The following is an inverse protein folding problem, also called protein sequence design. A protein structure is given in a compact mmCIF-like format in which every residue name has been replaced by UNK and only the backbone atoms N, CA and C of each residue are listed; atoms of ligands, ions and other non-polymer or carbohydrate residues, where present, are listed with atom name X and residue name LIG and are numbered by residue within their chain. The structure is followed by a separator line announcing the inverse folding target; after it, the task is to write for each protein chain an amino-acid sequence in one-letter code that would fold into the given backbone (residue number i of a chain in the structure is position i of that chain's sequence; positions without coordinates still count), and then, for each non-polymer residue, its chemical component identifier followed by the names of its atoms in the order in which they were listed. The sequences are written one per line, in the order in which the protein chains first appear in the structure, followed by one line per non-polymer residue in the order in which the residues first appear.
data_IF_711564017022
#
_entry.id   IF_711564017022
#
_cell.length_a   1.000
_cell.length_b   1.000
_cell.length_c   1.000
_cell.angle_alpha   90.00
_cell.angle_beta   90.00
_cell.angle_gamma   90.00
#
_symmetry.space_group_name_H-M   'P 1'
#
loop_
_entity.id
_entity.type
_entity.pdbx_description
1 polymer ?
#
# COMPACT_ATOMS: atom_id res chain seq x y z
N UNK A 1 -14.44 30.87 27.50
CA UNK A 1 -14.10 29.55 26.52
C UNK A 1 -13.90 28.26 27.51
N UNK A 2 -15.04 27.41 27.41
CA UNK A 2 -14.95 26.29 27.62
C UNK A 2 -14.26 25.37 26.94
N UNK A 3 -13.15 24.72 27.04
CA UNK A 3 -12.29 23.69 26.77
C UNK A 3 -12.90 22.56 26.96
N UNK A 4 -13.78 21.76 25.83
CA UNK A 4 -14.12 20.31 25.88
C UNK A 4 -13.09 19.61 25.62
N UNK A 5 -12.88 18.81 26.58
CA UNK A 5 -11.95 17.86 26.58
C UNK A 5 -12.72 16.58 26.09
N UNK A 6 -12.55 16.76 24.75
CA UNK A 6 -13.21 15.40 24.03
C UNK A 6 -12.59 14.09 24.64
N UNK A 7 -12.93 13.35 25.04
CA UNK A 7 -12.12 11.48 25.21
C UNK A 7 -12.94 10.82 24.42
N UNK A 8 -11.72 11.11 23.67
CA UNK A 8 -11.72 10.27 22.42
C UNK A 8 -11.23 8.76 22.96
N UNK A 9 -12.20 7.83 21.94
CA UNK A 9 -11.31 6.08 22.30
C UNK A 9 -10.29 5.89 21.92
N UNK A 10 -9.56 4.42 22.37
CA UNK A 10 -8.56 4.34 22.01
C UNK A 10 -9.00 4.21 20.40
N UNK A 11 -10.08 3.25 20.02
CA UNK A 11 -10.71 2.85 19.13
C UNK A 11 -10.90 4.10 17.83
N UNK A 12 -11.68 4.64 18.18
CA UNK A 12 -12.06 5.98 17.72
C UNK A 12 -10.80 6.24 16.99
N UNK A 13 -9.63 6.44 17.57
CA UNK A 13 -8.63 7.43 17.49
C UNK A 13 -7.53 6.55 16.66
N UNK A 14 -7.84 5.20 16.23
CA UNK A 14 -7.66 4.55 15.32
C UNK A 14 -7.78 4.72 13.81
N UNK A 15 -9.16 4.21 13.92
CA UNK A 15 -10.18 4.37 12.96
C UNK A 15 -9.93 6.28 12.57
N UNK A 16 -10.02 6.96 13.33
CA UNK A 16 -9.41 8.22 12.25
C UNK A 16 -8.25 8.36 11.93
N UNK A 17 -7.02 7.80 12.25
CA UNK A 17 -5.39 7.86 12.56
C UNK A 17 -5.30 7.18 11.05
N UNK A 18 -5.74 5.41 11.24
CA UNK A 18 -5.47 4.84 10.13
C UNK A 18 -5.20 5.11 8.62
N UNK A 19 -6.61 6.20 8.47
CA UNK A 19 -6.50 6.52 6.91
C UNK A 19 -5.55 7.89 6.80
N UNK A 20 -5.43 8.20 8.03
CA UNK A 20 -4.40 9.58 7.25
C UNK A 20 -2.80 8.79 7.22
N UNK A 21 -2.31 7.80 8.51
CA UNK A 21 -1.27 7.45 7.90
C UNK A 21 -1.22 6.03 6.94
N UNK A 22 -1.92 5.79 6.62
CA UNK A 22 -2.48 5.20 5.20
C UNK A 22 -1.78 6.61 3.81
N UNK A 23 -2.72 7.63 3.62
CA UNK A 23 -2.87 8.64 3.17
C UNK A 23 -1.11 9.05 2.65
N UNK A 24 -0.48 9.71 3.96
CA UNK A 24 0.92 10.01 4.30
C UNK A 24 1.78 9.15 3.59
N UNK A 25 1.73 7.54 4.32
CA UNK A 25 2.76 6.75 3.56
C UNK A 25 2.60 6.53 2.43
N UNK A 26 1.65 6.59 1.32
CA UNK A 26 1.06 6.68 0.06
C UNK A 26 1.70 7.27 -0.62
N UNK A 27 1.68 8.48 -0.42
CA UNK A 27 2.57 9.63 -0.47
C UNK A 27 4.18 9.88 -0.48
N UNK A 28 4.47 9.48 0.53
CA UNK A 28 5.89 9.43 0.75
C UNK A 28 6.47 8.24 -0.14
N UNK A 29 5.75 7.01 -0.37
CA UNK A 29 6.17 5.93 -1.18
C UNK A 29 5.53 6.70 -2.61
N UNK A 30 5.43 7.32 -3.12
CA UNK A 30 4.56 7.34 -4.32
C UNK A 30 5.88 7.97 -5.09
N UNK A 31 6.18 9.54 -4.17
CA UNK A 31 7.66 10.46 -4.16
C UNK A 31 8.93 9.51 -4.08
N UNK A 32 8.91 8.74 -3.19
CA UNK A 32 9.99 7.91 -3.16
C UNK A 32 10.34 7.18 -4.79
N UNK A 33 9.38 6.18 -5.20
CA UNK A 33 9.19 5.64 -6.13
C UNK A 33 9.61 6.90 -7.52
N UNK A 34 9.23 7.55 -7.75
CA UNK A 34 9.61 8.77 -8.73
C UNK A 34 10.68 9.59 -8.90
N UNK A 35 11.38 9.51 -7.64
CA UNK A 35 12.53 10.36 -7.28
C UNK A 35 13.75 9.64 -7.97
N UNK A 36 13.25 8.46 -7.02
CA UNK A 36 14.50 7.52 -7.30
C UNK A 36 13.82 6.30 -7.94
N UNK A 37 13.81 5.97 -9.55
CA UNK A 37 13.51 5.06 -9.94
C UNK A 37 13.83 3.64 -10.17
N UNK A 38 15.42 3.96 -9.42
CA UNK A 38 15.81 2.57 -8.96
C UNK A 38 15.72 1.79 -7.24
N UNK A 39 14.66 2.28 -6.59
CA UNK A 39 14.61 1.87 -5.06
C UNK A 39 14.00 0.45 -5.12
N UNK A 40 13.60 0.38 -6.38
CA UNK A 40 12.56 -1.38 -6.38
C UNK A 40 12.78 -2.14 -7.66
N UNK A 41 14.44 -1.64 -8.14
CA UNK A 41 14.81 -2.42 -9.44
C UNK A 41 15.64 -3.92 -9.12
N UNK A 42 14.48 -4.86 -9.73
CA UNK A 42 14.69 -6.14 -9.83
C UNK A 42 15.91 -6.54 -10.72
N UNK A 43 17.09 -6.97 -10.46
CA UNK A 43 17.90 -7.85 -11.58
C UNK A 43 17.20 -9.19 -12.57
N UNK A 44 17.28 -9.26 -13.41
CA UNK A 44 16.77 -10.79 -13.75
C UNK A 44 17.14 -12.06 -13.28
N UNK A 45 18.72 -12.51 -12.46
CA UNK A 45 18.45 -13.33 -11.66
C UNK A 45 18.04 -13.15 -10.37
N UNK A 46 17.01 -12.60 -9.60
CA UNK A 46 16.31 -12.16 -8.84
C UNK A 46 15.54 -12.84 -8.24
N UNK A 47 14.62 -13.68 -7.20
CA UNK A 47 13.84 -14.81 -7.27
C UNK A 47 12.44 -14.30 -7.76
N UNK A 48 12.01 -12.87 -7.71
CA UNK A 48 10.61 -12.16 -8.27
C UNK A 48 10.59 -11.45 -9.65
N UNK A 49 11.80 -11.46 -10.38
CA UNK A 49 11.59 -10.73 -11.41
C UNK A 49 10.66 -11.18 -12.55
N UNK A 50 10.41 -12.21 -12.97
CA UNK A 50 9.82 -12.85 -13.94
C UNK A 50 8.11 -12.27 -13.50
N UNK A 51 7.80 -12.75 -11.69
CA UNK A 51 6.73 -12.53 -11.30
C UNK A 51 6.14 -10.85 -11.40
N UNK A 52 7.09 -10.00 -10.88
CA UNK A 52 6.88 -8.87 -11.34
C UNK A 52 6.58 -8.26 -12.59
N UNK A 53 7.58 -8.86 -13.90
CA UNK A 53 7.46 -8.34 -14.70
C UNK A 53 6.20 -8.74 -15.62
N UNK A 54 5.38 -9.96 -15.50
CA UNK A 54 3.93 -10.51 -14.84
C UNK A 54 3.30 -9.55 -14.67
N UNK A 55 3.01 -9.07 -13.63
CA UNK A 55 1.96 -8.50 -12.69
C UNK A 55 2.08 -7.36 -13.46
N UNK A 56 3.36 -6.45 -14.13
CA UNK A 56 3.39 -5.50 -14.29
C UNK A 56 2.67 -5.44 -16.02
N UNK A 57 2.51 -5.95 -16.61
CA UNK A 57 2.41 -6.64 -18.24
C UNK A 57 0.64 -6.78 -18.25
N UNK A 58 0.11 -7.36 -16.96
CA UNK A 58 -1.31 -7.73 -16.27
C UNK A 58 -1.95 -6.74 -16.24
N UNK A 59 -1.39 -5.07 -15.23
CA UNK A 59 -2.05 -4.32 -15.50
C UNK A 59 -1.74 -3.36 -16.30
N UNK A 60 -1.42 -3.47 -16.96
CA UNK A 60 -0.62 -2.48 -18.50
C UNK A 60 -2.17 -2.92 -19.11
N UNK A 61 -2.20 -4.22 -19.40
CA UNK A 61 -3.80 -4.84 -19.88
C UNK A 61 -5.47 -4.57 -19.49
N UNK A 62 -5.17 -4.43 -17.91
CA UNK A 62 -5.79 -4.11 -16.91
C UNK A 62 -6.95 -5.30 -16.57
N UNK A 63 -5.79 -6.18 -16.97
CA UNK A 63 -6.27 -7.59 -16.47
C UNK A 63 -5.87 -8.34 -14.78
N UNK A 64 -5.61 -7.46 -14.05
CA UNK A 64 -5.17 -7.79 -12.76
C UNK A 64 -5.87 -7.69 -12.24
N UNK A 65 -5.76 -9.65 -11.78
CA UNK A 65 -6.75 -10.30 -11.11
C UNK A 65 -6.31 -9.96 -9.62
N UNK A 66 -7.12 -9.41 -8.67
CA UNK A 66 -6.51 -9.17 -7.28
C UNK A 66 -7.21 -10.50 -6.13
N UNK A 67 -7.04 -11.29 -5.74
CA UNK A 67 -7.41 -12.18 -4.54
C UNK A 67 -7.07 -11.85 -3.32
N UNK A 68 -8.69 -11.19 -2.18
CA UNK A 68 -8.32 -10.90 -0.97
C UNK A 68 -7.48 -12.15 -0.29
N UNK A 69 -7.31 -11.66 0.76
CA UNK A 69 -6.31 -13.06 1.53
C UNK A 69 -7.26 -14.07 2.01
N UNK A 70 -8.53 -14.14 2.15
CA UNK A 70 -9.45 -14.80 2.57
C UNK A 70 -9.84 -16.17 1.09
N UNK A 71 -9.66 -15.38 0.07
CA UNK A 71 -10.14 -16.17 -1.37
C UNK A 71 -8.58 -17.03 -1.51
N UNK A 72 -7.08 -16.45 -0.91
CA UNK A 72 -5.90 -17.42 -1.18
C UNK A 72 -6.31 -18.60 0.11
N UNK A 73 -6.52 -18.07 1.25
CA UNK A 73 -5.63 -18.63 2.40
C UNK A 73 -7.18 -19.85 2.59
N UNK A 74 -7.95 -19.60 2.29
CA UNK A 74 -9.63 -19.85 2.91
C UNK A 74 -9.84 -19.94 4.19
N UNK A 75 -9.61 -19.00 5.30
CA UNK A 75 -9.39 -17.77 6.45
C UNK A 75 -11.30 -17.53 6.51
#
# INVERSE_FOLDING_TARGET
MIQSHATVSVEELVNILEPLIRRVVREELAEATEKKANIFYLEPNMPLYEDMLKIRESKKQKKTELYSHKEVWDE
#
